data_IF_794048507529
#
_entry.id   IF_794048507529
#
_cell.length_a   1.000
_cell.length_b   1.000
_cell.length_c   1.000
_cell.angle_alpha   90.00
_cell.angle_beta   90.00
_cell.angle_gamma   90.00
#
_symmetry.space_group_name_H-M   'P 1'
#
loop_
_entity.id
_entity.type
_entity.pdbx_description
1 polymer ?
#
# COMPACT_ATOMS: atom_id res chain seq x y z
N UNK A 1 -40.41 11.40 23.64
CA UNK A 1 -39.11 12.15 23.19
C UNK A 1 -37.78 11.13 24.13
N UNK A 2 -37.64 10.19 22.89
CA UNK A 2 -36.11 9.51 23.61
C UNK A 2 -35.12 10.04 23.65
N UNK A 3 -34.64 10.35 25.01
CA UNK A 3 -33.25 11.27 25.56
C UNK A 3 -32.09 10.02 24.45
N UNK A 4 -31.61 11.30 23.82
CA UNK A 4 -30.25 11.40 23.01
C UNK A 4 -29.12 10.96 23.59
N UNK A 5 -28.85 9.54 24.28
CA UNK A 5 -27.70 9.51 24.75
C UNK A 5 -26.29 9.99 23.82
N UNK A 6 -25.55 10.26 24.82
CA UNK A 6 -24.33 11.82 24.74
C UNK A 6 -23.21 11.10 24.86
N UNK A 7 -22.09 11.00 24.57
CA UNK A 7 -20.70 11.04 24.38
C UNK A 7 -19.69 12.11 24.64
N UNK A 8 -19.62 12.83 25.47
CA UNK A 8 -18.26 14.33 26.09
C UNK A 8 -17.05 13.10 25.05
N UNK A 9 -16.36 13.80 24.20
CA UNK A 9 -14.97 14.01 23.56
C UNK A 9 -13.99 14.18 24.31
N UNK A 10 -13.47 13.59 25.45
CA UNK A 10 -12.49 14.31 25.91
C UNK A 10 -11.27 12.96 26.36
N UNK A 11 -11.56 11.65 26.12
CA UNK A 11 -10.82 10.47 26.47
C UNK A 11 -9.94 10.08 25.21
N UNK A 12 -8.60 9.89 25.78
CA UNK A 12 -8.17 9.49 24.48
C UNK A 12 -8.18 8.03 24.17
N UNK A 13 -8.17 8.35 22.41
CA UNK A 13 -8.44 7.20 21.54
C UNK A 13 -10.18 7.66 21.09
N UNK A 14 -10.45 8.64 21.62
CA UNK A 14 -11.99 9.51 21.31
C UNK A 14 -11.92 10.15 19.59
N UNK A 15 -12.82 9.58 18.67
CA UNK A 15 -12.37 9.89 17.23
C UNK A 15 -13.34 11.28 17.09
N UNK A 16 -12.88 11.94 16.27
CA UNK A 16 -13.90 13.67 15.55
C UNK A 16 -13.40 13.97 14.25
N UNK A 17 -14.16 14.34 14.00
CA UNK A 17 -13.89 15.59 12.52
C UNK A 17 -13.32 16.55 12.93
N UNK A 18 -12.38 17.26 12.21
CA UNK A 18 -11.91 18.53 12.52
C UNK A 18 -12.14 19.36 11.08
N UNK A 19 -12.69 20.29 11.38
CA UNK A 19 -13.20 21.64 10.39
C UNK A 19 -12.03 21.97 9.84
N UNK A 20 -11.09 22.52 10.18
CA UNK A 20 -9.73 23.47 9.82
C UNK A 20 -9.09 22.46 9.18
N UNK A 21 -8.76 21.08 9.16
CA UNK A 21 -7.93 20.32 8.03
C UNK A 21 -9.21 19.05 7.15
N UNK A 22 -10.37 19.69 7.48
CA UNK A 22 -11.45 18.74 6.96
C UNK A 22 -10.91 17.09 7.07
N UNK A 23 -10.63 16.93 8.03
CA UNK A 23 -9.66 15.36 8.35
C UNK A 23 -10.44 14.57 9.61
N UNK A 24 -10.09 12.96 9.83
CA UNK A 24 -11.21 12.63 11.10
C UNK A 24 -9.21 12.72 12.18
N UNK A 25 -9.47 13.07 13.24
CA UNK A 25 -8.34 12.90 14.34
C UNK A 25 -9.20 12.09 15.06
N UNK A 26 -7.97 11.20 15.91
CA UNK A 26 -8.14 10.35 16.89
C UNK A 26 -6.94 11.11 18.64
N UNK A 27 -8.11 11.45 19.30
CA UNK A 27 -7.82 12.38 20.20
C UNK A 27 -6.41 11.27 21.03
N UNK A 28 -5.82 12.22 21.52
CA UNK A 28 -4.38 11.62 22.39
C UNK A 28 -4.03 12.68 23.40
N UNK A 29 -3.74 11.79 24.09
CA UNK A 29 -3.34 12.66 25.70
C UNK A 29 -1.58 13.75 25.40
N UNK A 30 -0.84 13.52 24.35
CA UNK A 30 0.36 14.22 24.17
C UNK A 30 -0.61 15.42 22.99
N UNK A 31 -0.23 16.25 23.71
CA UNK A 31 -0.39 17.98 23.40
C UNK A 31 0.01 18.10 21.80
N UNK A 32 1.14 17.43 21.77
CA UNK A 32 2.38 17.98 20.57
C UNK A 32 1.38 16.79 18.96
N UNK A 33 0.59 16.06 19.17
CA UNK A 33 -0.27 15.30 18.15
C UNK A 33 -1.38 16.08 17.62
N UNK A 34 -1.75 16.32 16.43
CA UNK A 34 -2.31 16.87 15.83
C UNK A 34 -3.94 16.84 16.14
N UNK A 35 -4.04 15.52 16.59
CA UNK A 35 -5.36 15.16 17.14
C UNK A 35 -5.36 15.88 18.42
N UNK A 36 -5.00 16.54 19.48
CA UNK A 36 -5.09 17.15 20.69
C UNK A 36 -4.51 18.15 20.20
N UNK A 37 -3.76 18.98 19.18
CA UNK A 37 -3.89 20.35 18.90
C UNK A 37 -5.35 20.56 18.11
N UNK A 38 -5.87 19.92 17.20
CA UNK A 38 -7.06 20.29 16.28
C UNK A 38 -8.40 20.19 17.69
N UNK A 39 -8.44 19.76 18.57
CA UNK A 39 -9.68 19.43 19.15
C UNK A 39 -10.52 20.33 19.17
N UNK A 40 -9.94 22.04 19.47
CA UNK A 40 -10.71 23.09 19.17
C UNK A 40 -11.08 23.25 18.42
N UNK A 41 -11.52 22.26 16.84
CA UNK A 41 -11.53 22.58 15.52
C UNK A 41 -12.51 21.31 15.42
N UNK A 42 -13.05 21.04 16.46
CA UNK A 42 -14.05 19.61 16.40
C UNK A 42 -15.68 20.11 15.65
N UNK A 43 -16.16 19.41 14.64
CA UNK A 43 -16.97 19.73 13.75
C UNK A 43 -18.21 18.76 14.56
N UNK A 44 -18.97 18.88 15.51
CA UNK A 44 -19.96 18.09 15.81
C UNK A 44 -20.89 17.03 14.40
N UNK A 45 -21.27 18.28 13.90
CA UNK A 45 -22.44 18.12 12.93
C UNK A 45 -21.50 16.97 12.07
N UNK A 46 -20.60 17.36 11.56
CA UNK A 46 -19.55 16.03 10.71
C UNK A 46 -19.15 14.79 11.26
N UNK A 47 -18.58 15.54 12.67
CA UNK A 47 -18.55 13.79 13.91
C UNK A 47 -20.06 13.13 13.82
N UNK A 48 -21.32 14.18 14.08
CA UNK A 48 -22.14 12.86 14.19
C UNK A 48 -23.19 12.94 12.64
N UNK A 49 -22.62 12.98 11.77
CA UNK A 49 -23.39 13.00 10.40
C UNK A 49 -23.95 11.59 10.69
N UNK A 50 -24.72 10.85 9.54
CA UNK A 50 -25.26 9.39 9.75
C UNK A 50 -24.25 8.86 9.00
N UNK A 51 -23.35 9.75 7.83
CA UNK A 51 -22.32 9.21 7.04
C UNK A 51 -20.90 9.06 7.39
N UNK A 52 -20.79 9.17 8.80
CA UNK A 52 -19.68 9.67 9.86
C UNK A 52 -18.69 8.12 10.08
N UNK A 53 -17.38 8.68 9.15
CA UNK A 53 -16.65 7.69 8.91
C UNK A 53 -16.48 6.71 10.38
N UNK A 54 -16.49 7.36 11.70
CA UNK A 54 -16.37 6.93 13.23
C UNK A 54 -17.59 7.54 13.83
N UNK A 55 -17.70 6.12 14.78
CA UNK A 55 -19.31 6.56 15.65
C UNK A 55 -19.06 5.54 16.94
N UNK A 56 -19.46 6.10 17.84
CA UNK A 56 -19.04 5.87 19.06
C UNK A 56 -20.87 4.52 19.82
N UNK A 57 -20.62 3.37 20.02
CA UNK A 57 -21.40 2.40 20.30
C UNK A 57 -21.67 2.51 21.45
N UNK A 58 -22.91 3.05 21.73
CA UNK A 58 -23.21 2.75 23.53
C UNK A 58 -23.46 1.47 24.22
N UNK A 59 -23.83 -0.09 23.59
CA UNK A 59 -24.09 -1.03 24.04
C UNK A 59 -22.79 -1.46 23.92
N UNK A 60 -21.73 -1.28 23.15
CA UNK A 60 -20.08 -2.16 23.74
C UNK A 60 -19.19 -1.06 24.35
N UNK A 61 -19.55 0.33 24.29
CA UNK A 61 -18.59 0.99 25.06
C UNK A 61 -17.33 1.10 24.17
N UNK A 62 -18.12 0.99 22.27
CA UNK A 62 -16.25 1.03 21.59
C UNK A 62 -16.70 2.12 20.22
N UNK A 63 -15.49 2.46 19.77
CA UNK A 63 -15.32 2.78 18.58
C UNK A 63 -15.55 2.20 17.46
N UNK A 64 -16.18 2.16 16.47
CA UNK A 64 -16.75 1.40 15.89
C UNK A 64 -16.69 2.24 13.64
N UNK A 65 -16.40 1.64 12.59
CA UNK A 65 -16.55 1.97 12.22
C UNK A 65 -17.58 2.29 11.14
N UNK A 66 -18.19 3.85 10.16
CA UNK A 66 -19.71 3.54 9.71
C UNK A 66 -19.89 2.60 8.64
N UNK A 67 -18.78 1.46 8.25
CA UNK A 67 -19.47 -0.13 7.75
C UNK A 67 -19.45 -0.65 8.42
N UNK A 68 -19.84 -0.89 9.50
CA UNK A 68 -20.48 -2.03 10.74
C UNK A 68 -21.61 -1.41 11.30
N UNK A 69 -22.53 -2.18 10.41
CA UNK A 69 -23.95 -2.18 10.47
C UNK A 69 -24.86 -2.25 11.83
N UNK A 70 -24.18 -3.40 12.47
CA UNK A 70 -25.25 -3.94 13.59
C UNK A 70 -24.77 -3.31 14.64
N UNK A 71 -24.46 -2.28 15.02
CA UNK A 71 -24.41 -1.69 15.96
C UNK A 71 -24.65 0.00 16.01
N UNK A 72 -24.73 0.33 14.45
CA UNK A 72 -25.25 1.86 14.31
C UNK A 72 -26.53 2.30 15.11
N UNK A 73 -27.65 1.39 15.36
CA UNK A 73 -28.89 2.15 16.09
C UNK A 73 -28.32 2.08 17.89
N UNK A 74 -27.19 1.51 18.28
CA UNK A 74 -26.77 2.17 19.59
C UNK A 74 -25.64 2.96 19.31
N UNK A 75 -25.60 3.83 18.30
CA UNK A 75 -24.84 4.98 17.79
C UNK A 75 -25.16 6.41 19.10
N UNK A 76 -24.06 6.64 20.30
CA UNK A 76 -23.81 7.67 20.73
C UNK A 76 -23.79 9.12 19.74
N UNK A 77 -24.78 9.98 20.37
CA UNK A 77 -24.38 11.58 20.01
C UNK A 77 -22.90 12.08 20.37
N UNK A 78 -21.75 12.53 19.73
CA UNK A 78 -20.77 13.06 20.01
C UNK A 78 -20.83 14.39 20.36
N UNK A 79 -20.43 14.86 21.44
CA UNK A 79 -20.57 16.31 21.88
C UNK A 79 -19.40 16.63 22.39
N UNK A 80 -18.57 18.21 22.05
CA UNK A 80 -17.65 18.61 22.96
C UNK A 80 -17.48 18.78 23.96
N UNK A 81 -16.62 18.36 24.87
CA UNK A 81 -16.61 18.10 26.12
C UNK A 81 -16.48 20.14 26.77
N UNK A 82 -17.37 20.71 27.94
CA UNK A 82 -17.21 21.83 28.25
C UNK A 82 -15.54 22.14 28.60
N UNK A 83 -14.59 21.61 28.79
CA UNK A 83 -13.37 21.72 29.12
C UNK A 83 -12.57 21.99 27.74
N UNK A 84 -13.14 21.85 26.37
CA UNK A 84 -12.45 21.77 25.56
C UNK A 84 -13.19 23.88 24.74
N UNK A 85 -12.37 24.49 24.48
CA UNK A 85 -12.69 25.66 24.27
C UNK A 85 -12.62 26.18 22.56
N UNK A 86 -13.96 26.39 22.00
CA UNK A 86 -13.86 26.94 20.34
C UNK A 86 -12.59 27.06 20.25
N UNK A 87 -11.79 27.02 18.95
CA UNK A 87 -10.97 28.16 18.27
C UNK A 87 -12.20 29.28 17.52
N UNK A 88 -11.70 30.72 18.06
CA UNK A 88 -12.71 31.43 16.92
C UNK A 88 -12.81 30.97 15.79
N UNK A 89 -14.01 31.44 15.30
CA UNK A 89 -14.52 31.24 13.87
C UNK A 89 -14.04 31.70 13.10
N UNK A 90 -13.39 31.45 12.09
CA UNK A 90 -12.35 32.05 10.71
C UNK A 90 -14.75 32.40 10.24
N UNK A 91 -15.06 33.02 10.09
CA UNK A 91 -15.72 33.63 9.43
C UNK A 91 -15.41 33.68 7.75
N UNK A 92 -16.23 33.31 7.23
CA UNK A 92 -15.90 33.68 5.55
C UNK A 92 -14.64 33.02 4.48
N UNK A 93 -14.51 31.79 4.43
CA UNK A 93 -14.01 31.32 3.19
C UNK A 93 -15.78 31.05 2.47
N UNK A 94 -16.27 31.77 1.69
CA UNK A 94 -17.38 31.46 0.52
C UNK A 94 -17.48 30.21 -0.25
N UNK A 95 -18.60 29.58 0.59
CA UNK A 95 -18.94 27.97 0.04
C UNK A 95 -19.67 28.40 -1.12
N UNK A 96 -19.15 28.55 -2.39
CA UNK A 96 -19.87 28.67 -3.24
C UNK A 96 -20.96 26.62 -3.16
N UNK A 97 -22.14 27.10 -3.62
CA UNK A 97 -23.20 26.14 -3.81
C UNK A 97 -23.00 24.61 -4.17
N UNK A 98 -23.25 23.70 -3.45
CA UNK A 98 -23.21 22.43 -3.71
C UNK A 98 -24.28 21.97 -4.89
N UNK A 99 -23.95 21.58 -6.29
CA UNK A 99 -25.12 20.72 -6.49
C UNK A 99 -24.78 19.14 -5.89
N UNK A 100 -26.37 19.16 -5.30
CA UNK A 100 -26.79 17.79 -5.19
C UNK A 100 -26.82 16.90 -5.76
N UNK A 101 -26.63 15.88 -6.01
CA UNK A 101 -26.85 14.69 -6.74
C UNK A 101 -25.71 13.57 -6.54
N UNK A 102 -26.15 12.69 -6.06
CA UNK A 102 -25.73 10.83 -6.31
C UNK A 102 -25.39 10.20 -5.79
N UNK A 103 -25.96 9.37 -4.66
CA UNK A 103 -25.42 8.16 -4.00
C UNK A 103 -23.78 7.48 -4.27
N UNK A 104 -23.50 7.51 -3.09
CA UNK A 104 -22.43 6.62 -2.96
C UNK A 104 -21.78 5.90 -3.86
N UNK A 105 -20.73 6.19 -4.67
CA UNK A 105 -19.89 4.46 -5.59
C UNK A 105 -18.58 4.49 -4.76
N UNK A 106 -18.64 3.51 -4.13
CA UNK A 106 -17.07 2.87 -3.99
C UNK A 106 -16.25 2.27 -4.64
N UNK A 107 -16.20 2.98 -5.54
CA UNK A 107 -15.16 2.64 -6.77
C UNK A 107 -14.22 4.34 -6.28
N UNK A 108 -12.92 4.42 -6.16
CA UNK A 108 -11.81 4.76 -6.47
C UNK A 108 -11.95 5.54 -7.89
N UNK A 109 -11.85 6.87 -8.17
CA UNK A 109 -12.07 6.88 -9.41
C UNK A 109 -10.55 6.96 -9.74
N UNK A 110 -10.23 6.00 -10.98
CA UNK A 110 -8.93 5.95 -11.62
C UNK A 110 -8.19 7.36 -12.26
N UNK A 111 -7.70 7.80 -11.88
CA UNK A 111 -7.50 9.15 -13.26
C UNK A 111 -6.53 8.93 -14.27
N UNK A 112 -6.30 9.76 -15.11
CA UNK A 112 -6.00 9.76 -16.26
C UNK A 112 -4.51 9.19 -16.63
N UNK A 113 -4.28 8.54 -18.08
CA UNK A 113 -2.91 7.76 -17.71
C UNK A 113 -1.46 8.44 -17.83
N UNK A 114 -0.64 8.60 -16.49
CA UNK A 114 0.27 8.96 -16.64
C UNK A 114 1.25 8.72 -18.08
N UNK A 115 0.96 8.59 -18.87
CA UNK A 115 2.09 8.27 -19.86
C UNK A 115 2.80 6.53 -19.61
N UNK A 116 2.76 5.65 -20.78
CA UNK A 116 3.29 4.45 -20.57
C UNK A 116 5.05 4.67 -20.43
N UNK A 117 5.62 5.24 -20.95
CA UNK A 117 6.94 5.72 -21.25
C UNK A 117 7.95 6.09 -19.70
N UNK A 118 6.75 6.07 -18.75
CA UNK A 118 7.44 6.14 -17.45
C UNK A 118 7.48 4.41 -16.53
N UNK A 119 6.71 3.92 -17.07
CA UNK A 119 6.09 2.67 -16.63
C UNK A 119 7.21 1.63 -16.68
N UNK A 120 7.43 0.38 -15.67
CA UNK A 120 8.14 -0.55 -15.82
C UNK A 120 9.62 -0.73 -15.71
N UNK A 121 10.36 0.79 -15.66
CA UNK A 121 11.71 1.00 -16.15
C UNK A 121 12.55 -0.61 -16.06
N UNK A 122 13.00 -1.00 -17.38
CA UNK A 122 14.43 -1.42 -16.83
C UNK A 122 15.62 -1.30 -16.09
N UNK A 123 16.69 -2.08 -15.86
CA UNK A 123 17.31 -1.81 -14.57
C UNK A 123 18.31 -0.83 -15.60
N UNK A 124 18.73 -1.05 -17.57
CA UNK A 124 19.28 -0.79 -18.52
C UNK A 124 18.79 1.08 -18.76
N UNK A 125 17.49 0.54 -18.03
CA UNK A 125 16.78 2.38 -18.83
C UNK A 125 16.83 3.16 -17.34
N UNK A 126 17.39 2.82 -16.44
CA UNK A 126 16.95 3.52 -14.98
C UNK A 126 18.88 3.70 -15.27
N UNK A 127 19.41 3.10 -15.22
CA UNK A 127 20.84 3.74 -14.98
C UNK A 127 21.37 4.71 -16.55
N UNK A 128 21.01 4.23 -17.40
CA UNK A 128 20.96 4.60 -18.74
C UNK A 128 20.42 6.35 -18.85
N UNK A 129 19.44 6.48 -17.56
CA UNK A 129 19.02 8.11 -17.45
C UNK A 129 20.11 8.85 -16.30
N UNK A 130 21.27 8.10 -15.82
CA UNK A 130 22.00 8.75 -15.10
C UNK A 130 22.82 9.20 -16.37
N UNK A 131 23.09 10.51 -16.58
CA UNK A 131 23.68 11.42 -16.94
C UNK A 131 25.15 11.52 -16.69
N UNK A 132 25.81 11.35 -15.52
CA UNK A 132 27.08 11.33 -15.03
C UNK A 132 27.75 9.61 -14.95
N UNK A 133 28.98 9.47 -15.84
CA UNK A 133 29.58 8.43 -15.94
C UNK A 133 30.03 7.62 -14.51
N UNK A 134 30.36 8.64 -14.10
CA UNK A 134 30.94 8.59 -12.60
C UNK A 134 29.73 8.41 -11.65
N UNK A 135 28.66 8.84 -11.50
CA UNK A 135 27.29 8.31 -11.04
C UNK A 135 26.54 7.27 -11.00
N UNK A 136 26.94 7.01 -12.65
CA UNK A 136 26.50 5.39 -13.00
C UNK A 136 27.58 4.55 -12.42
N UNK A 137 28.67 4.53 -12.61
CA UNK A 137 29.66 3.49 -12.29
C UNK A 137 29.11 3.07 -10.47
N UNK A 138 28.99 4.37 -9.79
CA UNK A 138 28.72 4.04 -8.37
C UNK A 138 27.56 3.46 -8.20
N UNK A 139 26.17 3.80 -9.03
CA UNK A 139 25.35 3.21 -8.81
C UNK A 139 25.27 1.92 -9.19
N UNK A 140 25.88 1.41 -10.09
CA UNK A 140 25.81 0.00 -10.41
C UNK A 140 26.97 -0.70 -9.39
N UNK A 141 27.44 -0.45 -8.56
CA UNK A 141 28.62 -0.54 -7.54
C UNK A 141 27.50 -1.11 -6.44
N UNK A 142 26.67 -0.17 -6.18
CA UNK A 142 25.50 -0.27 -5.26
C UNK A 142 24.95 -1.30 -5.26
N UNK A 143 24.27 -1.18 -6.27
CA UNK A 143 23.39 -2.62 -7.10
C UNK A 143 23.91 -3.62 -6.90
N UNK A 144 25.28 -3.84 -7.17
CA UNK A 144 26.25 -5.33 -7.36
C UNK A 144 26.26 -5.48 -5.74
N UNK A 145 26.50 -4.18 -5.20
CA UNK A 145 27.01 -4.98 -3.33
C UNK A 145 25.49 -5.41 -2.95
N UNK A 146 24.23 -4.49 -3.10
CA UNK A 146 23.01 -5.36 -2.51
C UNK A 146 22.72 -6.64 -3.27
N UNK A 147 22.90 -6.82 -4.65
CA UNK A 147 22.91 -8.04 -5.07
C UNK A 147 23.88 -9.47 -4.48
N UNK A 148 24.94 -9.02 -4.30
CA UNK A 148 25.72 -9.81 -3.83
C UNK A 148 25.70 -10.56 -2.12
N UNK A 149 24.95 -9.63 -1.43
CA UNK A 149 24.10 -9.89 0.18
C UNK A 149 22.72 -10.60 -0.19
N UNK A 150 22.33 -10.69 -1.08
CA UNK A 150 20.99 -11.55 -1.24
C UNK A 150 20.53 -12.93 -0.56
N UNK A 151 21.49 -13.74 -0.88
CA UNK A 151 21.68 -15.01 -0.76
C UNK A 151 21.52 -15.37 1.16
N UNK A 152 22.25 -14.40 1.23
CA UNK A 152 22.21 -14.75 3.30
C UNK A 152 21.32 -13.71 4.01
N UNK A 153 21.08 -12.49 3.29
CA UNK A 153 20.15 -11.41 3.94
C UNK A 153 19.17 -11.04 3.20
N UNK A 154 18.12 -11.70 2.42
CA UNK A 154 17.02 -11.76 1.71
C UNK A 154 16.78 -10.35 1.56
N UNK A 155 17.83 -9.44 0.81
CA UNK A 155 17.63 -8.09 0.23
C UNK A 155 17.50 -8.42 -1.08
N UNK A 156 15.47 -8.29 -0.92
CA UNK A 156 15.43 -7.65 -2.52
C UNK A 156 15.35 -6.69 -3.44
N UNK A 157 15.78 -6.74 -4.77
CA UNK A 157 15.64 -5.70 -4.81
C UNK A 157 14.78 -5.03 -6.36
N UNK A 158 14.19 -3.95 -6.18
CA UNK A 158 13.34 -4.01 -7.24
C UNK A 158 13.16 -2.47 -7.93
N UNK A 159 12.70 -2.88 -8.76
CA UNK A 159 12.63 -1.11 -10.06
C UNK A 159 11.97 -0.72 -9.92
N UNK A 160 11.84 1.04 -9.59
CA UNK A 160 10.80 1.69 -9.51
C UNK A 160 10.59 2.81 -10.73
N UNK A 161 9.78 3.13 -10.61
CA UNK A 161 9.32 4.74 -11.71
C UNK A 161 10.43 5.65 -12.18
N UNK A 162 11.34 5.57 -11.08
CA UNK A 162 12.60 6.84 -11.01
C UNK A 162 13.63 6.05 -9.90
N UNK A 163 14.05 4.51 -10.37
CA UNK A 163 15.16 4.16 -9.45
C UNK A 163 15.11 2.83 -8.71
N UNK A 164 15.61 2.41 -7.49
CA UNK A 164 15.57 1.10 -7.07
C UNK A 164 15.15 1.43 -5.91
N UNK A 165 14.67 0.29 -5.10
CA UNK A 165 14.35 -0.42 -3.65
C UNK A 165 15.24 -1.38 -3.34
N UNK A 166 15.39 -1.60 -2.02
CA UNK A 166 16.23 -2.44 -1.40
C UNK A 166 15.08 -2.70 -0.16
N UNK A 167 14.57 -4.08 -0.13
CA UNK A 167 13.85 -4.43 0.68
C UNK A 167 13.71 -5.46 1.47
N UNK A 168 13.96 -5.85 2.65
CA UNK A 168 13.77 -6.91 3.76
C UNK A 168 12.54 -7.20 4.53
N UNK A 169 12.37 -8.73 4.40
CA UNK A 169 10.96 -8.64 5.12
C UNK A 169 9.66 -8.25 4.74
N UNK A 170 9.35 -7.58 3.78
CA UNK A 170 8.47 -6.30 3.56
C UNK A 170 8.76 -5.04 4.10
N UNK A 171 10.17 -4.60 4.32
CA UNK A 171 10.34 -3.27 5.21
C UNK A 171 11.71 -2.99 4.32
N UNK A 172 11.36 -1.75 3.16
CA UNK A 172 12.46 -1.27 2.72
C UNK A 172 13.83 -0.26 3.68
N UNK A 173 14.69 -0.73 3.15
CA UNK A 173 16.05 -0.66 3.71
C UNK A 173 16.86 0.32 3.13
N UNK A 174 16.91 0.79 1.73
CA UNK A 174 17.14 1.44 1.27
C UNK A 174 16.36 2.05 -0.07
N UNK A 175 16.82 2.98 -0.87
CA UNK A 175 16.19 3.74 -2.49
C UNK A 175 16.96 4.27 -2.48
N UNK A 176 17.31 4.14 -4.64
CA UNK A 176 18.03 5.23 -4.80
C UNK A 176 16.49 5.66 -6.03
N UNK A 177 16.59 6.90 -6.13
CA UNK A 177 15.81 7.99 -6.62
C UNK A 177 16.91 8.55 -7.44
N UNK A 178 16.37 8.53 -9.29
CA UNK A 178 17.51 9.07 -10.11
C UNK A 178 16.88 10.37 -10.07
N UNK A 179 17.40 11.37 -10.75
CA UNK A 179 17.38 13.23 -11.07
C UNK A 179 18.48 12.98 -12.61
N UNK A 180 17.78 14.32 -12.69
CA UNK A 180 18.40 14.97 -14.02
C UNK A 180 19.95 15.36 -14.00
N UNK A 181 20.79 15.26 -12.57
CA UNK A 181 22.00 15.10 -12.67
C UNK A 181 23.08 14.21 -11.67
N UNK A 182 22.31 13.11 -11.45
CA UNK A 182 22.95 12.11 -10.79
C UNK A 182 21.24 11.40 -9.62
N UNK A 183 22.03 10.90 -8.50
CA UNK A 183 20.83 10.13 -8.15
C UNK A 183 20.91 10.05 -6.40
N UNK A 184 20.13 10.38 -5.70
CA UNK A 184 19.78 10.42 -4.39
C UNK A 184 19.64 8.60 -3.82
N UNK A 185 20.95 8.16 -2.88
CA UNK A 185 20.48 7.29 -2.09
C UNK A 185 20.12 7.88 -1.18
N UNK A 186 18.92 6.81 -0.23
CA UNK A 186 18.22 7.02 0.81
C UNK A 186 18.46 5.53 1.74
N UNK A 187 19.56 5.82 2.65
CA UNK A 187 19.47 4.47 4.04
C UNK A 187 18.25 4.90 4.94
N UNK A 188 17.53 3.62 5.23
CA UNK A 188 16.43 3.90 5.71
C UNK A 188 17.06 3.06 7.13
N UNK A 189 16.71 3.54 8.75
CA UNK A 189 16.82 2.74 9.75
C UNK A 189 15.32 2.34 10.26
N UNK A 190 15.43 0.94 10.67
CA UNK A 190 14.00 0.48 11.22
C UNK A 190 13.54 0.20 12.36
N UNK A 191 13.14 0.99 13.10
CA UNK A 191 13.54 0.96 14.58
C UNK A 191 11.92 0.71 15.35
N UNK A 192 11.70 -0.26 15.76
CA UNK A 192 10.29 -0.52 16.75
C UNK A 192 9.94 0.47 17.36
N UNK A 193 8.78 0.70 17.42
CA UNK A 193 7.94 1.63 18.44
C UNK A 193 7.97 0.65 20.10
N UNK A 194 8.33 1.27 20.82
CA UNK A 194 7.57 0.77 22.25
C UNK A 194 6.53 0.34 22.63
N UNK A 195 6.10 -1.12 22.98
CA UNK A 195 4.82 -1.22 22.95
C UNK A 195 3.81 -1.30 21.77
N UNK A 196 4.13 -1.00 20.26
CA UNK A 196 3.59 -1.47 19.71
C UNK A 196 4.24 -2.33 18.24
N UNK A 197 3.75 -2.76 17.12
CA UNK A 197 4.67 -3.22 15.72
C UNK A 197 4.44 -2.88 15.00
N UNK A 198 4.47 -1.24 15.10
CA UNK A 198 4.86 -0.35 14.07
C UNK A 198 6.36 -0.01 13.97
N UNK A 199 6.70 0.32 12.93
CA UNK A 199 8.16 0.81 13.31
C UNK A 199 8.39 2.18 12.46
N UNK A 200 9.06 3.00 12.97
CA UNK A 200 9.69 4.56 12.70
C UNK A 200 10.90 4.32 11.71
N UNK A 201 10.82 4.92 10.58
CA UNK A 201 11.95 5.03 9.87
C UNK A 201 12.95 6.42 10.14
N UNK A 202 14.09 6.19 10.32
CA UNK A 202 15.38 7.23 10.32
C UNK A 202 15.97 7.11 9.24
N UNK A 203 16.29 7.99 8.40
CA UNK A 203 16.11 8.25 6.87
C UNK A 203 17.49 9.36 7.02
N UNK A 204 18.40 8.62 5.87
CA UNK A 204 19.79 9.40 5.70
C UNK A 204 20.08 9.25 4.15
N UNK A 205 20.54 10.47 3.91
CA UNK A 205 20.43 10.84 2.21
C UNK A 205 21.87 11.29 1.77
N UNK A 206 22.10 10.56 0.91
CA UNK A 206 23.51 10.81 0.00
C UNK A 206 23.61 11.61 -1.13
N UNK A 207 23.82 12.07 -1.67
CA UNK A 207 23.57 12.89 -2.92
C UNK A 207 24.48 12.43 -3.96
N UNK A 208 24.36 11.90 -5.19
CA UNK A 208 25.66 11.36 -6.18
C UNK A 208 25.50 12.37 -7.57
N UNK A 209 26.15 13.59 -7.27
CA UNK A 209 25.76 14.78 -8.16
C UNK A 209 27.27 15.24 -8.78
N UNK A 210 28.60 14.67 -8.86
CA UNK A 210 29.43 14.92 -9.12
C UNK A 210 30.46 15.88 -8.01
N UNK A 211 29.79 16.85 -7.33
CA UNK A 211 30.01 18.02 -6.34
C UNK A 211 29.83 17.51 -5.17
N UNK A 212 28.85 16.44 -4.61
CA UNK A 212 28.75 16.52 -2.72
C UNK A 212 29.55 16.27 -2.08
N UNK A 213 29.87 17.18 -0.80
CA UNK A 213 30.77 17.31 0.04
C UNK A 213 29.65 16.05 1.30
N UNK A 214 28.44 15.57 0.95
CA UNK A 214 28.20 14.35 1.32
C UNK A 214 27.74 12.94 0.96
N UNK A 215 29.23 12.25 0.02
CA UNK A 215 29.08 11.30 -0.39
C UNK A 215 29.62 10.36 1.18
N UNK A 216 29.15 8.92 0.81
CA UNK A 216 29.79 8.02 1.94
C UNK A 216 31.17 8.04 1.83
N UNK A 217 31.94 7.94 2.94
CA UNK A 217 33.50 8.01 2.51
C UNK A 217 33.78 6.81 2.10
N UNK A 218 32.99 5.91 1.87
CA UNK A 218 33.33 4.45 0.78
C UNK A 218 31.76 3.74 0.45
N UNK A 219 32.28 2.76 -0.17
CA UNK A 219 30.89 1.46 -0.74
C UNK A 219 30.54 1.21 1.16
N UNK A 220 31.37 0.77 1.52
CA UNK A 220 31.81 -0.19 3.10
C UNK A 220 30.62 0.31 4.18
N UNK A 221 30.27 1.86 4.10
CA UNK A 221 29.43 1.61 4.90
C UNK A 221 27.90 1.85 4.43
N UNK A 222 27.72 1.95 3.29
CA UNK A 222 26.58 1.15 2.74
C UNK A 222 26.69 -0.36 3.10
N UNK A 223 27.19 -0.86 2.54
CA UNK A 223 27.38 -2.72 2.82
C UNK A 223 27.17 -2.55 4.24
N UNK A 224 27.57 -2.47 5.70
CA UNK A 224 27.56 -1.76 6.88
C UNK A 224 26.22 -1.66 6.80
N UNK A 225 25.54 -0.70 6.58
CA UNK A 225 23.78 -0.23 6.80
C UNK A 225 23.38 -1.82 6.28
N UNK A 226 23.42 -2.06 5.35
CA UNK A 226 22.37 -2.90 4.64
C UNK A 226 22.61 -3.85 5.31
N UNK A 227 23.97 -4.72 5.79
CA UNK A 227 23.60 -5.72 6.62
C UNK A 227 23.19 -5.43 7.98
N UNK A 228 23.40 -4.71 8.87
CA UNK A 228 22.95 -4.52 10.05
C UNK A 228 21.20 -4.13 9.79
N UNK A 229 20.83 -3.54 8.56
CA UNK A 229 18.99 -3.15 8.73
C UNK A 229 18.79 -4.63 8.31
N UNK A 230 19.19 -5.67 7.45
CA UNK A 230 18.63 -6.70 7.53
C UNK A 230 19.22 -7.97 8.29
N UNK A 231 19.97 -7.87 9.37
CA UNK A 231 19.66 -8.40 10.79
C UNK A 231 19.31 -8.33 11.58
N UNK A 232 18.75 -6.62 11.96
CA UNK A 232 17.29 -6.32 12.89
C UNK A 232 15.85 -6.68 12.57
N UNK A 233 16.22 -6.52 10.77
CA UNK A 233 14.59 -7.12 10.39
C UNK A 233 14.17 -8.59 10.49
N UNK A 234 15.38 -9.26 10.25
CA UNK A 234 15.05 -10.76 10.15
C UNK A 234 15.17 -10.74 11.85
N UNK A 235 15.74 -10.22 12.92
CA UNK A 235 15.85 -10.32 14.33
C UNK A 235 14.17 -9.92 14.89
N UNK A 236 13.79 -9.14 14.11
CA UNK A 236 12.40 -8.39 14.69
C UNK A 236 11.17 -9.15 14.19
N UNK A 237 11.35 -9.90 13.01
CA UNK A 237 10.39 -11.18 12.20
C UNK A 237 10.41 -12.27 13.13
N UNK A 238 11.50 -12.75 13.49
CA UNK A 238 11.91 -14.35 14.27
C UNK A 238 11.41 -13.92 15.78
N UNK A 239 11.21 -12.60 16.38
CA UNK A 239 10.12 -12.16 17.89
C UNK A 239 9.07 -12.16 17.15
N UNK A 240 8.71 -11.76 15.77
CA UNK A 240 6.92 -11.72 15.74
C UNK A 240 6.65 -10.27 16.23
N UNK A 241 7.99 -9.46 16.43
CA UNK A 241 7.43 -8.03 16.90
C UNK A 241 6.20 -7.03 15.59
N UNK A 242 6.87 -7.45 14.75
CA UNK A 242 6.49 -6.58 13.54
C UNK A 242 4.91 -6.55 12.80
N UNK A 243 4.29 -6.01 12.10
CA UNK A 243 3.18 -5.75 12.11
C UNK A 243 2.65 -5.98 10.34
N UNK A 244 3.32 -5.58 9.82
CA UNK A 244 3.82 -5.47 8.08
C UNK A 244 3.75 -6.91 7.37
N UNK A 245 3.03 -7.91 8.13
CA UNK A 245 2.66 -9.13 7.68
C UNK A 245 2.61 -9.66 6.18
N UNK A 246 1.46 -8.19 5.83
CA UNK A 246 1.14 -8.93 4.04
C UNK A 246 2.08 -8.06 3.27
N UNK A 247 3.27 -7.01 3.36
CA UNK A 247 4.39 -6.66 2.74
C UNK A 247 5.41 -7.84 3.02
N UNK A 248 5.27 -8.41 4.22
CA UNK A 248 6.14 -9.51 4.06
C UNK A 248 6.25 -11.01 3.37
N UNK A 249 4.54 -11.02 3.38
CA UNK A 249 4.06 -12.16 2.35
C UNK A 249 4.15 -11.83 0.89
N UNK A 250 4.41 -10.43 0.37
CA UNK A 250 4.66 -10.07 -1.31
C UNK A 250 5.84 -10.63 -1.05
N UNK A 251 6.66 -10.35 -0.26
CA UNK A 251 8.25 -10.64 -0.19
C UNK A 251 8.55 -12.06 -0.40
N UNK A 252 7.93 -13.28 0.05
CA UNK A 252 8.41 -14.34 0.28
C UNK A 252 7.89 -15.17 -0.87
N UNK A 253 6.29 -14.72 -1.60
CA UNK A 253 5.56 -14.89 -2.70
C UNK A 253 6.70 -14.94 -3.80
N UNK A 254 7.29 -13.65 -3.81
CA UNK A 254 8.08 -12.73 -5.11
C UNK A 254 9.23 -14.32 -5.12
N UNK A 255 10.62 -14.34 -3.66
CA UNK A 255 11.50 -15.01 -3.97
C UNK A 255 11.06 -16.41 -4.31
N UNK A 256 9.99 -17.09 -4.15
CA UNK A 256 9.33 -18.43 -4.68
C UNK A 256 9.24 -18.14 -6.15
N UNK A 257 8.62 -17.23 -6.70
CA UNK A 257 8.00 -17.05 -8.08
C UNK A 257 9.60 -16.85 -8.70
N UNK A 258 10.59 -16.29 -8.25
CA UNK A 258 12.15 -15.75 -9.03
C UNK A 258 12.83 -17.37 -8.73
N UNK A 259 12.61 -17.91 -7.66
CA UNK A 259 13.78 -18.91 -7.74
C UNK A 259 13.46 -20.58 -9.00
N UNK A 260 11.93 -21.14 -8.72
CA UNK A 260 11.70 -21.50 -9.55
C UNK A 260 10.43 -21.88 -9.85
N UNK A 261 9.33 -21.12 -9.14
CA UNK A 261 8.28 -20.91 -9.13
C UNK A 261 7.72 -21.22 -8.05
N UNK A 262 6.18 -21.31 -7.86
CA UNK A 262 5.65 -21.50 -6.33
C UNK A 262 4.38 -22.88 -7.03
N UNK A 263 4.56 -24.02 -6.80
CA UNK A 263 4.09 -25.45 -7.04
C UNK A 263 2.62 -25.15 -6.86
N UNK A 264 1.26 -25.12 -7.86
CA UNK A 264 -0.09 -24.75 -8.20
C UNK A 264 -0.16 -23.53 -8.13
N UNK A 265 0.95 -22.51 -8.04
CA UNK A 265 0.81 -20.87 -9.04
C UNK A 265 1.61 -20.69 -10.02
N UNK A 266 1.06 -21.49 -11.34
CA UNK A 266 2.44 -20.58 -12.94
C UNK A 266 2.42 -19.34 -12.87
N UNK A 267 3.00 -18.71 -11.79
CA UNK A 267 2.92 -17.08 -12.36
C UNK A 267 4.29 -16.79 -12.17
N UNK A 268 4.96 -16.14 -13.44
CA UNK A 268 6.56 -15.44 -12.97
C UNK A 268 6.27 -13.98 -12.44
N UNK A 269 7.08 -13.86 -11.62
CA UNK A 269 7.08 -12.47 -11.69
C UNK A 269 7.46 -11.52 -12.68
N UNK A 270 6.75 -10.35 -13.08
CA UNK A 270 7.18 -8.96 -13.77
C UNK A 270 7.48 -7.84 -12.55
N UNK A 271 6.79 -7.24 -12.10
CA UNK A 271 7.01 -5.81 -11.41
C UNK A 271 6.13 -6.22 -9.76
N UNK A 272 6.82 -5.03 -8.85
CA UNK A 272 6.45 -4.77 -7.31
C UNK A 272 5.93 -3.94 -7.90
N UNK A 273 4.65 -3.75 -6.61
CA UNK A 273 4.17 -2.19 -6.11
C UNK A 273 3.84 -1.13 -8.26
N UNK A 274 3.73 -1.76 -8.69
CA UNK A 274 3.22 -1.12 -9.67
C UNK A 274 2.08 -0.02 -9.54
N UNK A 275 2.54 1.28 -10.31
CA UNK A 275 1.86 2.47 -10.34
C UNK A 275 0.35 1.90 -10.88
N UNK A 276 -0.52 2.25 -10.79
CA UNK A 276 -2.40 1.83 -11.68
C UNK A 276 -2.45 2.99 -11.54
N UNK A 277 -2.10 4.45 -12.15
CA UNK A 277 -3.37 5.28 -12.15
C UNK A 277 -3.15 6.54 -10.97
N UNK A 278 -3.71 7.83 -11.06
CA UNK A 278 -4.07 8.77 -9.64
C UNK A 278 -5.07 8.59 -9.19
N UNK A 279 -5.40 7.86 -7.84
CA UNK A 279 -7.33 8.45 -7.62
C UNK A 279 -7.05 9.75 -6.55
N UNK A 280 -8.22 10.27 -6.78
CA UNK A 280 -8.28 11.36 -5.76
C UNK A 280 -8.77 11.21 -4.76
N UNK A 281 -8.12 10.92 -3.55
CA UNK A 281 -8.49 10.98 -2.13
C UNK A 281 -8.82 12.40 -1.45
N UNK A 282 -9.94 12.68 -1.28
CA UNK A 282 -10.42 13.92 -0.17
C UNK A 282 -9.69 15.24 -0.65
N UNK A 283 -9.13 15.40 -2.36
CA UNK A 283 -8.88 16.99 -3.35
C UNK A 283 -7.20 16.51 -3.24
N UNK A 284 -6.62 15.41 -2.75
CA UNK A 284 -5.45 15.30 -3.38
C UNK A 284 -5.18 13.75 -4.44
N UNK A 285 -4.33 13.89 -5.22
CA UNK A 285 -4.16 12.66 -5.93
C UNK A 285 -3.05 11.81 -5.61
N UNK A 286 -3.81 10.61 -4.86
CA UNK A 286 -2.63 9.44 -4.53
C UNK A 286 -2.35 8.50 -5.80
N UNK A 287 -1.61 7.82 -5.75
CA UNK A 287 -1.06 7.12 -6.64
C UNK A 287 -1.46 5.80 -6.17
N UNK A 288 -2.43 4.84 -6.55
CA UNK A 288 -2.81 3.02 -6.35
C UNK A 288 -1.35 2.70 -7.39
N UNK A 289 -1.01 1.49 -6.58
CA UNK A 289 -0.23 0.54 -6.92
C UNK A 289 -1.03 -0.54 -6.79
N UNK A 290 -0.41 -1.32 -7.96
CA UNK A 290 -0.84 -3.29 -7.68
C UNK A 290 0.00 -3.62 -6.89
N UNK A 291 0.09 -4.63 -5.91
CA UNK A 291 0.62 -5.30 -5.53
C UNK A 291 1.99 -5.69 -6.12
N UNK A 292 1.57 -7.17 -7.18
CA UNK A 292 2.52 -7.55 -8.02
C UNK A 292 1.50 -7.79 -9.30
N UNK A 293 2.26 -7.30 -10.31
CA UNK A 293 2.68 -8.30 -11.71
C UNK A 293 3.24 -8.90 -11.90
N UNK A 294 2.74 -10.26 -12.50
CA UNK A 294 2.88 -11.26 -13.18
C UNK A 294 2.51 -11.83 -14.38
N UNK A 295 2.90 -12.97 -14.89
CA UNK A 295 2.53 -13.59 -16.28
C UNK A 295 2.42 -15.31 -15.84
N UNK A 296 1.24 -15.43 -16.68
CA UNK A 296 0.66 -16.35 -16.33
C UNK A 296 1.86 -17.26 -17.62
N UNK A 297 2.07 -18.52 -16.95
CA UNK A 297 2.92 -19.41 -17.51
C UNK A 297 2.15 -19.77 -18.68
N UNK A 298 0.96 -20.64 -18.35
CA UNK A 298 0.11 -21.25 -18.78
C UNK A 298 -0.14 -20.76 -20.24
N UNK A 299 -0.81 -19.48 -20.12
CA UNK A 299 -1.86 -18.91 -21.33
C UNK A 299 -1.14 -17.61 -21.43
N UNK A 300 -0.04 -17.32 -20.70
CA UNK A 300 0.70 -16.01 -21.43
C UNK A 300 -0.13 -14.54 -20.97
N UNK A 301 -1.12 -14.97 -20.17
CA UNK A 301 -1.76 -13.39 -19.48
C UNK A 301 -1.10 -12.75 -18.28
N UNK A 302 -1.38 -11.49 -18.94
CA UNK A 302 -1.27 -10.48 -18.17
C UNK A 302 -1.79 -10.58 -16.50
N UNK A 303 -1.05 -10.91 -14.95
CA UNK A 303 -1.89 -11.78 -14.04
C UNK A 303 -1.46 -10.22 -13.21
N UNK A 304 -2.68 -9.67 -12.74
CA UNK A 304 -2.53 -8.95 -11.15
C UNK A 304 -3.33 -10.21 -10.21
N UNK A 305 -1.83 -10.02 -9.09
CA UNK A 305 -1.85 -10.47 -8.06
C UNK A 305 -2.06 -9.85 -6.60
N UNK A 306 -3.45 -9.93 -6.24
CA UNK A 306 -3.82 -9.17 -5.17
C UNK A 306 -3.52 -9.72 -3.63
N UNK A 307 -2.61 -9.66 -2.79
CA UNK A 307 -1.90 -10.15 -1.74
C UNK A 307 -2.59 -9.82 -0.11
N UNK A 308 -3.32 -11.00 0.52
CA UNK A 308 -4.29 -10.31 1.35
C UNK A 308 -3.27 -11.10 2.51
N UNK A 309 -3.51 -10.72 3.89
CA UNK A 309 -2.70 -11.50 5.62
C UNK A 309 -4.36 -12.03 6.23
N UNK A 310 -4.32 -13.20 6.86
CA UNK A 310 -5.17 -13.60 7.45
C UNK A 310 -6.46 -12.01 7.71
N UNK A 311 -7.64 -12.60 8.21
CA UNK A 311 -8.85 -11.83 8.31
C UNK A 311 -9.35 -10.90 7.32
N UNK A 312 -9.07 -10.38 6.25
CA UNK A 312 -8.64 -9.71 5.23
C UNK A 312 -9.95 -9.94 4.51
N UNK A 313 -11.33 -9.03 4.11
CA UNK A 313 -12.24 -9.53 3.70
C UNK A 313 -11.93 -9.64 1.93
N UNK A 314 -12.22 -11.00 1.77
CA UNK A 314 -12.17 -11.15 0.36
C UNK A 314 -13.11 -10.64 -0.75
N UNK A 315 -14.21 -10.33 -0.69
CA UNK A 315 -14.84 -9.14 -1.57
C UNK A 315 -14.84 -7.66 -2.11
N UNK A 316 -13.73 -7.25 -0.70
CA UNK A 316 -12.76 -5.85 -0.64
C UNK A 316 -11.42 -5.92 -1.45
N UNK A 317 -10.79 -7.16 -1.40
CA UNK A 317 -9.88 -7.48 -2.02
C UNK A 317 -10.32 -8.18 -3.66
N UNK A 318 -11.14 -8.56 -4.08
CA UNK A 318 -11.90 -8.35 -5.38
C UNK A 318 -11.95 -7.59 -6.05
N UNK A 319 -12.24 -6.43 -5.18
CA UNK A 319 -13.47 -5.06 -5.97
C UNK A 319 -12.37 -4.51 -6.07
N UNK A 320 -11.09 -4.28 -5.55
CA UNK A 320 -9.74 -3.63 -5.01
C UNK A 320 -8.89 -3.82 -6.64
N UNK A 321 -8.81 -5.54 -6.50
CA UNK A 321 -8.10 -6.19 -8.05
C UNK A 321 -8.95 -5.70 -8.96
N UNK A 322 -10.00 -6.36 -9.31
CA UNK A 322 -11.15 -5.57 -10.25
C UNK A 322 -10.84 -4.28 -10.86
N UNK A 323 -10.67 -3.23 -9.76
CA UNK A 323 -9.86 -1.83 -10.26
C UNK A 323 -9.15 -1.76 -10.93
N UNK A 324 -8.18 -2.59 -10.46
CA UNK A 324 -6.70 -2.64 -11.34
C UNK A 324 -6.84 -3.34 -12.60
N UNK A 325 -7.53 -4.21 -12.57
CA UNK A 325 -7.90 -4.86 -14.19
C UNK A 325 -8.79 -3.69 -14.99
N UNK A 326 -9.68 -3.37 -14.36
CA UNK A 326 -10.46 -2.01 -15.16
C UNK A 326 -9.41 -0.59 -15.83
N UNK A 327 -8.17 -0.10 -14.84
CA UNK A 327 -7.35 0.51 -15.49
C UNK A 327 -6.32 0.18 -16.44
N UNK A 328 -6.23 -1.23 -16.45
CA UNK A 328 -5.30 -2.10 -17.62
C UNK A 328 -5.93 -2.02 -18.62
N UNK A 329 -7.50 -2.68 -18.70
CA UNK A 329 -8.32 -2.54 -20.21
C UNK A 329 -8.47 -1.60 -20.58
N UNK A 330 -8.70 -0.55 -19.54
CA UNK A 330 -8.86 1.00 -20.57
C UNK A 330 -7.78 1.45 -21.28
N UNK A 331 -6.31 1.07 -20.54
CA UNK A 331 -4.97 1.76 -21.01
C UNK A 331 -4.21 0.23 -21.79
N UNK A 332 -5.24 -0.02 -22.29
CA UNK A 332 -4.14 -1.62 -23.05
C UNK A 332 -3.65 -1.23 -24.25
N UNK A 333 -4.09 -0.67 -24.90
CA UNK A 333 -3.51 -0.38 -26.32
C UNK A 333 -2.55 0.72 -25.96
N UNK A 334 -2.27 1.44 -24.94
CA UNK A 334 -1.07 2.34 -24.86
C UNK A 334 0.46 1.29 -23.93
N UNK A 335 -0.19 0.64 -23.32
CA UNK A 335 0.69 -0.75 -22.50
C UNK A 335 1.38 -1.27 -23.43
N UNK A 336 0.32 -1.78 -24.67
CA UNK A 336 1.06 -3.07 -25.48
C UNK A 336 2.11 -2.78 -26.07
N UNK A 337 2.84 -1.26 -26.44
CA UNK A 337 4.09 -1.42 -26.88
C UNK A 337 5.29 -1.42 -25.74
N UNK A 338 4.63 -1.02 -24.78
CA UNK A 338 5.58 -0.68 -23.50
C UNK A 338 5.70 -2.49 -23.18
N UNK A 339 4.88 -3.41 -23.18
CA UNK A 339 4.79 -4.84 -22.63
C UNK A 339 6.43 -5.35 -23.79
N UNK A 340 5.93 -4.98 -24.79
CA UNK A 340 6.77 -5.34 -25.97
C UNK A 340 8.45 -5.01 -25.71
N UNK A 341 8.41 -3.82 -25.19
CA UNK A 341 9.90 -3.43 -25.06
C UNK A 341 10.67 -3.71 -23.95
N UNK A 342 9.63 -3.72 -22.68
CA UNK A 342 10.64 -4.27 -21.93
C UNK A 342 10.37 -5.84 -21.67
N UNK A 343 9.95 -6.72 -22.80
CA UNK A 343 10.05 -7.99 -22.84
C UNK A 343 9.31 -8.64 -22.45
N UNK A 344 8.17 -8.58 -21.66
CA UNK A 344 7.28 -9.57 -21.38
C UNK A 344 6.56 -10.33 -22.16
N UNK A 345 7.10 -11.56 -22.00
CA UNK A 345 6.10 -12.64 -22.71
C UNK A 345 4.68 -12.91 -22.30
N UNK A 346 3.56 -11.53 -22.19
CA UNK A 346 2.18 -11.58 -21.81
C UNK A 346 1.49 -10.80 -22.97
N UNK A 347 0.27 -11.62 -22.64
CA UNK A 347 -0.94 -10.64 -23.59
C UNK A 347 -1.57 -9.90 -22.47
N UNK A 348 -1.68 -8.59 -22.69
CA UNK A 348 -2.71 -7.70 -21.77
C UNK A 348 -4.26 -7.98 -22.66
N UNK A 349 -4.38 -8.57 -23.59
CA UNK A 349 -5.53 -8.87 -24.46
C UNK A 349 -6.71 -9.85 -23.28
N UNK A 350 -5.46 -10.62 -23.00
CA UNK A 350 -5.99 -11.42 -21.87
C UNK A 350 -5.71 -11.51 -20.03
N UNK A 351 -6.51 -10.66 -19.29
CA UNK A 351 -6.09 -10.46 -18.01
C UNK A 351 -6.82 -11.71 -16.84
N UNK A 352 -5.87 -11.66 -16.31
CA UNK A 352 -5.65 -12.76 -14.95
C UNK A 352 -6.08 -12.20 -13.55
N UNK A 353 -7.06 -12.13 -12.55
CA UNK A 353 -6.43 -11.46 -11.10
C UNK A 353 -6.56 -12.88 -10.83
N UNK A 354 -5.55 -12.88 -9.58
CA UNK A 354 -5.46 -13.61 -8.56
C UNK A 354 -5.20 -12.98 -7.03
N UNK A 355 -6.35 -13.53 -6.29
CA UNK A 355 -6.43 -13.19 -4.82
C UNK A 355 -5.43 -14.52 -4.00
N UNK A 356 -4.68 -13.64 -3.57
CA UNK A 356 -3.42 -14.98 -2.56
C UNK A 356 -3.76 -14.59 -1.29
N UNK A 357 -4.16 -15.54 -0.35
CA UNK A 357 -4.64 -15.25 1.21
C UNK A 357 -4.37 -16.52 1.78
N UNK A 358 -4.10 -16.63 3.31
CA UNK A 358 -4.44 -17.78 4.43
C UNK A 358 -5.88 -18.22 4.17
N UNK A 359 -6.03 -19.87 4.09
CA UNK A 359 -7.39 -20.26 3.65
C UNK A 359 -8.52 -19.75 4.38
N UNK A 360 -8.32 -19.24 5.57
CA UNK A 360 -9.80 -19.13 6.49
C UNK A 360 -10.47 -18.29 6.13
N UNK A 361 -10.62 -17.42 5.18
CA UNK A 361 -11.23 -16.28 4.22
C UNK A 361 -11.93 -16.76 2.91
N UNK A 362 -11.10 -17.91 2.51
CA UNK A 362 -11.34 -17.95 0.70
C UNK A 362 -12.87 -19.19 1.20
N UNK A 363 -12.99 -20.12 2.16
CA UNK A 363 -13.53 -21.23 1.47
C UNK A 363 -15.27 -20.91 1.01
N UNK A 364 -15.33 -19.87 1.72
CA UNK A 364 -17.14 -18.95 2.06
C UNK A 364 -17.14 -18.00 1.19
N UNK A 365 -16.36 -17.65 0.50
CA UNK A 365 -16.56 -16.55 -0.72
C UNK A 365 -17.83 -16.34 -1.66
N UNK A 366 -18.79 -15.69 -1.95
CA UNK A 366 -19.24 -15.57 -3.02
C UNK A 366 -18.88 -14.65 -3.75
N UNK A 367 -18.78 -14.11 -4.96
CA UNK A 367 -18.91 -12.94 -5.68
C UNK A 367 -20.30 -12.65 -5.94
N UNK A 368 -19.97 -11.12 -5.39
CA UNK A 368 -21.48 -10.29 -5.70
C UNK A 368 -21.75 -9.87 -6.89
N UNK A 369 -22.91 -9.50 -7.66
CA UNK A 369 -23.34 -9.44 -8.80
C UNK A 369 -22.44 -8.44 -9.82
N UNK A 370 -22.10 -7.16 -9.09
CA UNK A 370 -21.74 -6.14 -9.40
C UNK A 370 -19.98 -6.88 -10.24
N UNK A 371 -19.08 -7.48 -9.19
CA UNK A 371 -17.83 -7.96 -9.99
C UNK A 371 -18.48 -8.93 -10.51
N UNK A 372 -19.08 -9.60 -10.65
CA UNK A 372 -19.60 -10.82 -11.95
C UNK A 372 -19.52 -9.65 -13.34
N UNK A 373 -19.86 -8.48 -13.02
CA UNK A 373 -20.27 -8.01 -14.18
C UNK A 373 -18.71 -7.63 -14.93
N UNK A 374 -18.04 -6.99 -13.83
CA UNK A 374 -16.84 -6.29 -14.28
C UNK A 374 -15.89 -7.65 -15.02
N UNK A 375 -15.98 -8.82 -14.50
CA UNK A 375 -15.27 -9.82 -14.93
C UNK A 375 -15.51 -10.04 -15.99
N UNK A 376 -16.75 -10.09 -16.76
CA UNK A 376 -17.48 -10.50 -17.67
C UNK A 376 -16.47 -9.46 -19.02
N UNK A 377 -17.58 -7.46 -18.63
CA UNK A 377 -16.67 -6.86 -19.26
C UNK A 377 -15.17 -7.16 -19.72
N UNK A 378 -14.46 -6.66 -19.12
CA UNK A 378 -12.84 -6.74 -18.82
C UNK A 378 -12.61 -8.21 -19.42
N UNK A 379 -13.03 -9.34 -19.80
CA UNK A 379 -12.50 -10.48 -20.20
C UNK A 379 -11.55 -10.87 -19.42
N UNK A 380 -12.00 -11.27 -17.59
CA UNK A 380 -11.06 -11.09 -17.32
C UNK A 380 -11.08 -12.56 -16.00
N UNK A 381 -9.74 -13.17 -15.96
CA UNK A 381 -10.49 -14.67 -15.61
C UNK A 381 -9.88 -14.42 -13.86
N UNK A 382 -10.88 -14.50 -12.66
CA UNK A 382 -10.38 -14.67 -11.17
C UNK A 382 -10.04 -15.87 -11.07
N UNK A 383 -8.55 -16.03 -9.72
CA UNK A 383 -8.31 -17.17 -9.24
C UNK A 383 -8.63 -16.74 -7.85
N UNK A 384 -9.06 -17.33 -6.72
CA UNK A 384 -8.42 -17.68 -5.65
C UNK A 384 -7.36 -18.41 -4.76
N UNK A 385 -6.53 -18.08 -4.29
CA UNK A 385 -5.42 -18.59 -3.99
C UNK A 385 -5.35 -19.08 -2.35
N UNK A 386 -5.87 -20.16 -2.18
CA UNK A 386 -5.19 -20.08 -0.65
C UNK A 386 -3.81 -20.65 -0.21
N UNK A 387 -3.24 -19.95 0.87
CA UNK A 387 -1.84 -20.82 0.96
C UNK A 387 -2.35 -21.40 2.69
N UNK A 388 -1.02 -21.72 2.78
CA UNK A 388 -0.77 -22.32 4.48
C UNK A 388 -0.83 -21.38 5.56
N UNK A 389 -1.92 -21.81 6.32
CA UNK A 389 -1.45 -20.56 7.40
C UNK A 389 -0.44 -20.15 8.61
N UNK A 390 0.61 -21.08 8.41
CA UNK A 390 1.99 -21.65 9.16
C UNK A 390 2.88 -20.46 8.25
N UNK A 391 2.53 -19.85 7.24
CA UNK A 391 3.75 -19.44 6.25
C UNK A 391 4.46 -17.80 7.10
N UNK A 392 4.17 -17.55 7.97
CA UNK A 392 4.73 -16.94 9.24
C UNK A 392 5.74 -17.85 9.65
N UNK A 393 5.32 -18.76 10.29
CA UNK A 393 6.26 -19.53 11.15
C UNK A 393 7.67 -19.88 10.86
N UNK A 394 7.02 -20.54 9.30
CA UNK A 394 8.47 -21.60 8.41
C UNK A 394 9.23 -20.61 7.37
N UNK A 395 8.39 -19.22 7.14
CA UNK A 395 8.84 -18.73 6.30
C UNK A 395 8.91 -19.28 4.85
N UNK A 396 7.99 -20.08 4.78
CA UNK A 396 7.50 -20.50 3.49
C UNK A 396 5.95 -20.87 3.23
N UNK A 397 5.83 -20.72 1.55
CA UNK A 397 4.59 -20.45 1.23
C UNK A 397 4.09 -21.53 0.64
N UNK A 398 3.06 -22.55 0.88
CA UNK A 398 2.58 -23.12 -0.07
C UNK A 398 1.16 -23.61 -0.37
N UNK A 399 0.54 -23.47 -1.71
CA UNK A 399 -0.79 -23.39 -2.14
C UNK A 399 -1.44 -24.38 -1.75
N UNK A 400 -2.12 -24.49 -0.93
CA UNK A 400 -3.07 -25.56 -0.25
C UNK A 400 -4.73 -25.42 -1.59
N UNK A 401 -4.79 -24.27 -2.13
CA UNK A 401 -6.16 -24.64 -3.02
C UNK A 401 -6.21 -23.24 -3.90
N UNK A 402 -6.69 -23.54 -4.65
CA UNK A 402 -6.30 -22.67 -6.37
C UNK A 402 -7.76 -22.79 -6.96
N UNK A 403 -8.37 -21.86 -7.26
CA UNK A 403 -9.66 -22.14 -8.01
C UNK A 403 -10.08 -21.40 -8.96
N UNK A 404 -10.81 -21.26 -10.12
CA UNK A 404 -11.19 -19.81 -10.94
C UNK A 404 -12.48 -20.23 -10.34
N UNK A 405 -13.30 -18.67 -10.19
CA UNK A 405 -14.45 -18.03 -9.78
C UNK A 405 -15.27 -17.38 -11.05
N UNK A 406 -16.55 -18.05 -10.99
CA UNK A 406 -17.63 -17.75 -12.44
C UNK A 406 -18.46 -16.22 -11.93
#
# INVERSE_FOLDING_TARGET
>A
MTDTKIKPLNQPGDYYFCSQCSEWHIYRADPDTPGHQHITHLDEEQTNSPSAKYYFCGACNKWHTGSKKDHLQNRLQIKRDDSIKPAPSAKNLRVQPKRTGARHSEDAEIGSFDGAAGLWKTESELLGSISSSESRRICEEILELAGSLDKNLHIQRFNRKNGFSFIVKGLKIGEIKIGSGGFVLSLMKNILNKGYTSVRKEKQDFIFNGTSANNPDSLKEIQDHLISESKNLISLRKTNTIGYREKWLHCLLIEQMQDNGLAGLDLDFLYYETPAGKVKRSRQFGREHIDILAGDRKNKSLAVVEVKKEGTDIGSAVSQGLSYIGWLWEHKEHLKPRIKQVGWDVSIDNLKLSIIAPDVDIQNFSLDAISKEQIKKYNCKVNLVSINQDWVQNENISVTRNFEID
#
